data_IF_335859433570
#
_entry.id   IF_335859433570
#
_cell.length_a   1.000
_cell.length_b   1.000
_cell.length_c   1.000
_cell.angle_alpha   90.00
_cell.angle_beta   90.00
_cell.angle_gamma   90.00
#
_symmetry.space_group_name_H-M   'P 1'
#
loop_
_entity.id
_entity.type
_entity.pdbx_description
1 polymer ?
#
# COMPACT_ATOMS: atom_id res chain seq x y z
N UNK A 1 -22.24 12.40 -2.07
CA UNK A 1 -22.57 11.18 -1.37
C UNK A 1 -21.68 11.03 -0.40
N UNK A 2 -20.19 11.41 -0.44
CA UNK A 2 -19.15 11.87 1.27
C UNK A 2 -19.68 13.15 1.89
N UNK A 3 -20.60 14.00 1.35
CA UNK A 3 -21.12 15.34 1.94
C UNK A 3 -22.36 15.00 2.81
N UNK A 4 -23.23 14.63 2.00
CA UNK A 4 -24.19 13.70 2.41
C UNK A 4 -24.21 13.42 3.86
N UNK A 5 -23.73 12.54 3.78
CA UNK A 5 -23.40 11.11 4.74
C UNK A 5 -22.97 12.10 6.10
N UNK A 6 -21.91 13.00 5.41
CA UNK A 6 -21.07 14.18 6.91
C UNK A 6 -22.31 14.68 7.70
N UNK A 7 -23.08 14.91 7.13
CA UNK A 7 -24.38 16.04 7.59
C UNK A 7 -24.65 15.01 8.91
N UNK A 8 -24.88 13.61 9.09
CA UNK A 8 -25.40 12.50 10.21
C UNK A 8 -24.00 11.65 10.47
N UNK A 9 -23.03 11.86 10.46
CA UNK A 9 -21.54 11.51 10.87
C UNK A 9 -21.29 12.16 11.97
N UNK A 10 -20.32 10.98 12.63
CA UNK A 10 -19.59 11.85 13.85
C UNK A 10 -17.65 12.23 13.31
N UNK A 11 -17.60 10.93 11.87
CA UNK A 11 -16.51 12.02 11.28
C UNK A 11 -16.22 11.09 10.45
N UNK A 12 -15.42 11.45 9.32
CA UNK A 12 -15.07 10.37 8.64
C UNK A 12 -13.81 10.56 8.99
N UNK A 13 -13.33 8.56 8.24
CA UNK A 13 -12.12 8.39 8.50
C UNK A 13 -11.27 7.59 6.91
N UNK A 14 -10.54 7.98 6.84
CA UNK A 14 -9.70 7.91 5.14
C UNK A 14 -8.40 7.30 5.65
N UNK A 15 -7.98 6.36 4.04
CA UNK A 15 -6.48 6.28 4.62
C UNK A 15 -5.40 7.59 4.19
N UNK A 16 -4.40 7.34 4.71
CA UNK A 16 -3.48 8.81 4.67
C UNK A 16 -2.44 8.22 3.04
N UNK A 17 -3.09 8.67 2.62
CA UNK A 17 -2.42 8.08 1.17
C UNK A 17 -1.97 9.59 0.20
N UNK A 18 -0.25 9.65 0.34
CA UNK A 18 0.47 11.01 -0.16
C UNK A 18 0.28 11.21 -1.96
N UNK A 19 -0.53 10.61 -2.39
CA UNK A 19 -0.40 10.94 -3.31
C UNK A 19 -1.24 11.65 -4.28
N UNK A 20 -1.47 12.42 -5.19
CA UNK A 20 -2.51 12.72 -6.33
C UNK A 20 -3.03 11.28 -6.94
N UNK A 21 -3.89 11.31 -7.25
CA UNK A 21 -5.60 12.33 -6.52
C UNK A 21 -6.01 12.01 -5.06
N UNK A 22 -5.59 11.40 -4.76
CA UNK A 22 -6.36 11.04 -3.40
C UNK A 22 -6.01 11.93 -2.10
N UNK A 23 -4.98 12.98 -1.97
CA UNK A 23 -4.44 14.44 -1.39
C UNK A 23 -5.18 14.99 -1.23
N UNK A 24 -6.01 14.94 -3.09
CA UNK A 24 -7.24 16.59 -3.51
C UNK A 24 -7.89 15.96 -3.12
N UNK A 25 -8.71 14.71 -3.20
CA UNK A 25 -9.49 14.12 -3.00
C UNK A 25 -9.98 14.49 -1.40
N UNK A 26 -9.17 13.80 -0.62
CA UNK A 26 -9.00 14.53 1.07
C UNK A 26 -9.60 15.88 1.62
N UNK A 27 -8.59 16.36 0.69
CA UNK A 27 -8.58 17.96 1.02
C UNK A 27 -10.47 18.85 0.33
N UNK A 28 -10.68 18.25 -0.47
CA UNK A 28 -12.00 18.83 -1.22
C UNK A 28 -13.09 17.64 -0.24
N UNK A 29 -12.83 16.89 0.51
CA UNK A 29 -13.73 16.29 1.29
C UNK A 29 -13.75 17.01 2.64
N UNK A 30 -12.50 17.47 3.09
CA UNK A 30 -12.33 17.94 4.76
C UNK A 30 -13.13 19.38 4.53
N UNK A 31 -12.88 20.04 3.20
CA UNK A 31 -13.59 21.43 2.92
C UNK A 31 -14.98 21.48 3.00
N UNK A 32 -15.57 20.65 2.27
CA UNK A 32 -16.98 20.22 2.49
C UNK A 32 -18.24 19.39 3.26
N UNK A 33 -17.30 18.56 4.39
CA UNK A 33 -17.71 17.45 5.32
C UNK A 33 -17.90 19.13 6.62
N UNK A 34 -19.55 18.83 7.26
CA UNK A 34 -19.62 19.41 8.11
C UNK A 34 -19.40 18.55 9.44
N UNK A 35 -18.45 17.44 9.54
CA UNK A 35 -18.09 16.66 10.66
C UNK A 35 -16.25 16.76 10.03
N UNK A 36 -15.48 15.92 11.26
CA UNK A 36 -14.08 15.77 11.07
C UNK A 36 -13.53 15.30 10.02
N UNK A 37 -12.46 15.09 8.89
CA UNK A 37 -12.08 13.79 8.45
C UNK A 37 -10.67 13.46 9.16
N UNK A 38 -10.66 12.61 9.61
CA UNK A 38 -9.15 11.72 10.32
C UNK A 38 -8.56 10.99 8.80
N UNK A 39 -7.11 11.44 8.84
CA UNK A 39 -6.90 10.10 8.26
C UNK A 39 -5.78 9.32 8.83
N UNK A 40 -5.83 8.04 8.20
CA UNK A 40 -4.70 6.89 9.33
C UNK A 40 -3.81 6.49 8.16
N UNK A 41 -2.80 6.53 8.49
CA UNK A 41 -1.85 5.65 8.08
C UNK A 41 -1.65 4.11 8.21
N UNK A 42 -2.39 3.37 6.83
CA UNK A 42 -2.36 2.48 6.70
C UNK A 42 -1.45 1.25 6.15
N UNK A 43 -0.30 2.10 5.52
CA UNK A 43 0.59 1.51 5.26
C UNK A 43 1.95 1.66 5.42
N UNK A 44 2.60 2.32 6.64
CA UNK A 44 3.54 2.12 7.20
C UNK A 44 3.44 1.86 9.00
N UNK A 45 4.18 0.66 9.55
CA UNK A 45 4.17 0.40 10.47
C UNK A 45 5.23 1.47 11.16
N UNK A 46 6.03 2.55 10.63
CA UNK A 46 6.39 4.03 11.36
C UNK A 46 5.49 5.16 10.84
N UNK A 47 4.66 5.48 11.59
CA UNK A 47 3.50 6.04 10.68
C UNK A 47 4.13 7.60 10.47
N UNK A 48 3.94 7.95 8.92
CA UNK A 48 4.79 9.09 8.29
C UNK A 48 4.82 10.19 8.88
N UNK A 49 3.31 10.64 9.36
CA UNK A 49 3.45 11.41 10.35
C UNK A 49 4.11 11.50 11.57
N UNK A 50 4.18 10.63 12.05
CA UNK A 50 5.37 10.31 13.66
C UNK A 50 6.64 10.51 13.33
N UNK A 51 7.04 10.06 12.01
CA UNK A 51 9.00 10.32 11.38
C UNK A 51 8.81 11.72 10.90
N UNK A 52 7.85 12.49 10.09
CA UNK A 52 7.59 13.87 9.76
C UNK A 52 8.66 14.14 8.74
N UNK A 53 9.71 13.33 8.47
CA UNK A 53 10.34 13.85 7.65
C UNK A 53 11.15 12.53 6.51
N UNK A 54 12.13 13.66 5.41
CA UNK A 54 12.73 12.64 4.67
C UNK A 54 13.97 12.21 4.94
N UNK A 55 14.90 11.02 4.89
CA UNK A 55 16.38 11.04 4.58
C UNK A 55 16.48 10.36 3.27
N UNK A 56 17.82 10.58 2.87
CA UNK A 56 17.80 10.51 1.43
C UNK A 56 18.67 8.74 1.33
N UNK A 57 18.61 8.78 1.96
CA UNK A 57 19.57 6.80 2.14
C UNK A 57 18.32 5.84 3.06
N UNK A 58 18.22 4.37 2.49
CA UNK A 58 17.26 3.78 3.97
C UNK A 58 18.15 3.30 4.53
N UNK A 59 19.36 2.98 4.51
CA UNK A 59 20.49 2.96 5.75
C UNK A 59 20.12 4.08 6.73
N UNK A 60 20.29 5.22 6.66
CA UNK A 60 20.31 6.35 7.41
C UNK A 60 18.45 6.45 8.03
N UNK A 61 17.47 5.80 7.00
CA UNK A 61 15.95 5.79 7.56
C UNK A 61 15.81 4.88 8.59
N UNK A 62 16.77 3.28 8.40
CA UNK A 62 17.06 2.38 9.32
C UNK A 62 17.11 2.55 10.72
N UNK A 63 18.34 4.07 10.74
CA UNK A 63 19.26 4.10 11.67
C UNK A 63 18.33 5.23 12.31
N UNK A 64 17.50 6.45 11.79
CA UNK A 64 16.88 7.01 12.18
C UNK A 64 15.30 6.02 13.08
N UNK A 65 15.02 5.10 12.36
CA UNK A 65 13.90 4.88 13.00
C UNK A 65 14.09 3.38 14.29
N UNK A 66 15.37 3.14 13.79
CA UNK A 66 15.24 1.87 14.75
C UNK A 66 14.55 1.62 16.38
N UNK A 67 14.72 2.57 17.04
CA UNK A 67 14.07 2.64 18.38
C UNK A 67 12.41 2.68 18.58
N UNK A 68 12.04 3.80 17.18
CA UNK A 68 10.58 3.27 17.24
C UNK A 68 10.08 2.09 16.31
N UNK A 69 10.84 1.81 15.36
CA UNK A 69 10.47 0.26 15.00
C UNK A 69 10.13 -0.74 15.88
N UNK A 70 11.29 -1.07 16.44
CA UNK A 70 11.26 -2.28 17.40
C UNK A 70 10.26 -2.34 18.88
N UNK A 71 9.69 -0.75 19.02
CA UNK A 71 8.47 -0.66 19.60
C UNK A 71 7.20 -1.15 18.85
N UNK A 72 7.03 -0.42 17.67
CA UNK A 72 6.15 -0.61 17.43
C UNK A 72 5.98 -1.61 16.20
N UNK A 73 6.72 -2.27 15.83
CA UNK A 73 6.46 -4.12 15.56
C UNK A 73 5.76 -4.98 16.82
N UNK A 74 6.32 -4.68 17.94
CA UNK A 74 6.27 -5.65 19.29
C UNK A 74 4.61 -4.92 19.73
N UNK A 75 4.50 -3.99 18.86
CA UNK A 75 2.95 -3.22 19.77
C UNK A 75 1.87 -4.28 19.58
N UNK A 76 1.21 -4.91 20.22
CA UNK A 76 -0.11 -5.54 20.53
C UNK A 76 -1.24 -4.79 19.56
N UNK A 77 -2.41 -4.58 19.06
CA UNK A 77 -3.38 -3.94 18.61
C UNK A 77 -4.61 -4.59 19.39
N UNK A 78 -5.38 -3.99 20.11
CA UNK A 78 -6.54 -5.10 21.03
C UNK A 78 -7.26 -5.01 19.63
N UNK A 79 -7.70 -6.58 19.72
CA UNK A 79 -8.93 -7.11 18.70
C UNK A 79 -9.81 -6.16 19.73
N UNK A 80 -10.80 -5.05 19.45
CA UNK A 80 -11.76 -4.94 19.43
C UNK A 80 -12.80 -5.15 18.51
N UNK A 81 -13.82 -5.94 19.66
CA UNK A 81 -15.25 -6.10 18.52
C UNK A 81 -15.82 -4.95 18.17
N UNK A 82 -15.91 -4.45 17.38
CA UNK A 82 -16.66 -2.91 17.33
C UNK A 82 -17.53 -3.14 16.80
N UNK A 83 -18.79 -3.12 17.43
CA UNK A 83 -20.55 -3.17 16.62
C UNK A 83 -20.49 -1.76 16.30
N UNK A 84 -21.11 -1.62 15.53
CA UNK A 84 -21.57 -0.51 14.77
C UNK A 84 -22.68 -0.73 14.15
N UNK A 85 -23.53 0.32 14.42
CA UNK A 85 -24.79 0.16 14.00
C UNK A 85 -25.07 0.65 12.42
N UNK A 86 -26.18 -0.66 11.63
CA UNK A 86 -25.74 -0.01 10.39
C UNK A 86 -26.57 1.64 10.75
N UNK A 87 -26.52 1.55 9.37
CA UNK A 87 -26.92 2.93 8.75
C UNK A 87 -28.44 2.89 8.44
N UNK A 88 -29.45 3.44 8.96
CA UNK A 88 -31.07 3.05 9.03
C UNK A 88 -31.63 4.26 7.78
N UNK A 89 -30.56 5.52 7.47
CA UNK A 89 -31.38 6.31 6.86
C UNK A 89 -31.57 6.49 5.50
N UNK A 90 -32.01 7.34 4.85
CA UNK A 90 -32.04 7.24 3.53
C UNK A 90 -30.75 7.45 2.71
N UNK A 91 -30.60 6.53 1.37
CA UNK A 91 -29.65 6.81 0.85
C UNK A 91 -29.27 7.52 -0.21
N UNK A 92 -28.39 8.57 0.31
CA UNK A 92 -28.11 9.79 -1.27
C UNK A 92 -27.88 9.22 -2.69
N UNK A 93 -28.08 7.99 -3.07
CA UNK A 93 -28.08 7.18 -4.32
C UNK A 93 -28.73 5.69 -4.38
N UNK A 94 -29.29 5.22 -5.48
CA UNK A 94 -29.50 3.84 -5.69
C UNK A 94 -28.79 2.78 -5.36
N UNK A 95 -28.47 2.05 -4.38
CA UNK A 95 -27.86 0.85 -3.84
C UNK A 95 -27.98 -0.13 -4.83
N UNK A 96 -26.83 -0.94 -5.26
CA UNK A 96 -26.27 -1.81 -6.66
C UNK A 96 -26.13 -2.87 -5.74
N UNK A 97 -26.67 -4.41 -6.42
CA UNK A 97 -26.64 -5.15 -5.66
C UNK A 97 -25.64 -5.77 -6.50
N UNK A 98 -24.24 -5.85 -5.48
CA UNK A 98 -22.76 -6.23 -6.01
C UNK A 98 -22.77 -7.92 -6.13
N UNK A 99 -23.86 -8.68 -5.52
CA UNK A 99 -23.71 -10.18 -5.75
C UNK A 99 -24.15 -10.04 -7.08
N UNK A 100 -25.66 -9.97 -7.15
CA UNK A 100 -26.21 -10.07 -8.44
C UNK A 100 -25.10 -9.57 -9.41
N UNK A 101 -24.72 -7.80 -9.44
CA UNK A 101 -23.80 -7.47 -10.86
C UNK A 101 -22.87 -8.32 -10.94
N UNK A 102 -22.05 -9.00 -10.10
CA UNK A 102 -20.62 -9.58 -10.48
C UNK A 102 -21.25 -11.33 -10.06
N UNK A 103 -22.09 -11.86 -10.42
CA UNK A 103 -23.02 -13.24 -10.17
C UNK A 103 -22.35 -13.96 -11.76
N UNK A 104 -22.51 -12.96 -12.58
CA UNK A 104 -22.21 -13.55 -14.31
C UNK A 104 -21.30 -12.75 -15.10
N UNK A 105 -20.76 -13.71 -15.60
CA UNK A 105 -19.35 -13.12 -16.47
C UNK A 105 -19.75 -12.20 -17.34
N UNK A 106 -21.03 -11.87 -17.98
CA UNK A 106 -21.29 -10.83 -18.73
C UNK A 106 -21.19 -9.47 -18.31
N UNK A 107 -21.77 -9.57 -17.00
CA UNK A 107 -22.43 -8.84 -16.15
C UNK A 107 -20.93 -8.11 -15.75
N UNK A 108 -19.52 -8.94 -15.48
CA UNK A 108 -18.31 -8.84 -14.99
C UNK A 108 -17.81 -7.75 -16.05
N UNK A 109 -18.19 -8.56 -16.93
CA UNK A 109 -17.32 -7.95 -18.57
C UNK A 109 -17.93 -6.30 -18.75
N UNK A 110 -19.23 -6.27 -18.34
CA UNK A 110 -19.95 -5.22 -18.75
C UNK A 110 -19.68 -4.20 -17.67
N UNK A 111 -19.29 -4.58 -16.34
CA UNK A 111 -18.65 -3.02 -15.43
C UNK A 111 -17.17 -2.97 -15.70
N UNK A 112 -16.39 -3.75 -16.19
CA UNK A 112 -15.48 -3.16 -16.94
C UNK A 112 -15.61 -2.65 -18.33
N UNK A 113 -15.86 -2.20 -18.87
CA UNK A 113 -16.10 -1.69 -20.11
C UNK A 113 -16.67 -0.52 -19.20
N UNK A 114 -17.83 -0.45 -18.68
CA UNK A 114 -18.23 0.79 -18.17
C UNK A 114 -17.49 1.60 -17.15
N UNK A 115 -16.47 1.08 -16.96
CA UNK A 115 -15.70 1.76 -15.98
C UNK A 115 -13.74 2.24 -16.34
N UNK A 116 -14.18 1.69 -18.13
CA UNK A 116 -13.60 2.29 -19.20
C UNK A 116 -12.31 1.62 -18.63
N UNK A 117 -12.05 0.28 -18.23
CA UNK A 117 -11.23 -0.79 -18.09
C UNK A 117 -10.94 -1.67 -19.73
N UNK A 118 -9.47 -1.95 -19.98
CA UNK A 118 -9.81 -2.98 -21.07
C UNK A 118 -9.86 -3.99 -20.72
N UNK A 119 -11.06 -4.81 -21.84
CA UNK A 119 -11.11 -5.85 -21.22
C UNK A 119 -10.46 -7.31 -22.01
N UNK A 120 -10.12 -6.52 -22.82
CA UNK A 120 -8.92 -7.70 -23.41
C UNK A 120 -7.72 -7.64 -22.43
N UNK A 121 -7.14 -7.17 -21.57
CA UNK A 121 -5.96 -7.48 -20.82
C UNK A 121 -6.72 -8.68 -19.16
N UNK A 122 -6.52 -9.85 -19.86
CA UNK A 122 -6.37 -10.63 -19.13
C UNK A 122 -5.89 -10.21 -17.72
N UNK A 123 -6.36 -11.03 -16.44
CA UNK A 123 -5.91 -11.05 -14.98
C UNK A 123 -4.90 -12.01 -15.23
N UNK A 124 -3.46 -12.27 -14.04
CA UNK A 124 -2.83 -12.96 -14.23
C UNK A 124 -3.35 -14.50 -13.49
N UNK A 125 -3.27 -15.19 -14.43
CA UNK A 125 -4.97 -16.42 -13.93
C UNK A 125 -4.07 -17.37 -12.86
N UNK A 126 -2.76 -17.32 -12.51
CA UNK A 126 -2.27 -17.73 -10.77
C UNK A 126 -2.22 -17.04 -9.72
N UNK A 127 -2.79 -15.39 -10.03
CA UNK A 127 -2.23 -14.45 -9.15
C UNK A 127 -3.78 -13.87 -8.92
N UNK A 128 -4.54 -14.49 -7.73
CA UNK A 128 -5.84 -13.45 -7.10
C UNK A 128 -5.88 -13.55 -6.77
N UNK A 129 -6.65 -11.72 -6.04
CA UNK A 129 -6.56 -10.95 -5.05
C UNK A 129 -7.63 -11.46 -4.28
N UNK A 130 -7.90 -10.40 -3.00
CA UNK A 130 -8.61 -10.79 -1.51
C UNK A 130 -7.71 -11.04 -0.89
N UNK A 131 -8.44 -11.16 0.81
CA UNK A 131 -7.54 -11.09 2.25
C UNK A 131 -7.38 -12.57 1.94
N UNK A 132 -8.68 -13.10 1.79
CA UNK A 132 -8.27 -14.87 1.87
C UNK A 132 -7.11 -15.39 1.22
N UNK A 133 -6.65 -15.15 -0.18
CA UNK A 133 -6.22 -15.34 -0.25
C UNK A 133 -4.37 -14.77 -0.64
N UNK A 134 -4.79 -13.70 -0.16
CA UNK A 134 -3.31 -12.87 0.76
C UNK A 134 -2.74 -13.35 1.97
N UNK A 135 -3.86 -13.85 3.31
CA UNK A 135 -3.51 -14.16 4.21
C UNK A 135 -2.83 -15.51 3.86
N UNK A 136 -3.87 -16.71 3.57
CA UNK A 136 -2.86 -18.19 2.93
C UNK A 136 -1.34 -17.76 2.13
N UNK A 137 -1.04 -17.04 1.38
CA UNK A 137 0.19 -16.68 0.59
C UNK A 137 1.13 -16.36 1.85
N UNK A 138 0.65 -15.43 2.04
CA UNK A 138 1.47 -15.06 3.82
C UNK A 138 1.91 -16.40 5.02
N UNK A 139 0.98 -16.75 5.15
CA UNK A 139 1.34 -18.23 5.76
C UNK A 139 2.07 -19.25 5.51
N UNK A 140 1.94 -19.25 4.14
CA UNK A 140 2.80 -20.79 3.31
C UNK A 140 4.42 -19.67 3.21
N UNK A 141 4.41 -18.39 3.10
CA UNK A 141 5.94 -18.27 2.95
C UNK A 141 6.85 -17.92 4.22
N UNK A 142 5.51 -17.76 5.45
CA UNK A 142 5.85 -17.89 6.75
C UNK A 142 7.02 -19.04 6.78
N UNK A 143 5.74 -19.98 6.72
CA UNK A 143 6.03 -21.67 7.28
C UNK A 143 7.40 -22.36 6.17
N UNK A 144 7.25 -21.82 5.17
CA UNK A 144 8.32 -22.75 4.18
C UNK A 144 9.27 -21.82 3.42
N UNK A 145 9.49 -20.79 3.50
CA UNK A 145 10.00 -20.31 2.51
C UNK A 145 11.31 -18.56 3.43
N UNK A 146 10.27 -18.35 4.38
CA UNK A 146 11.02 -17.56 4.67
C UNK A 146 12.30 -17.73 5.97
N UNK A 147 12.37 -18.75 5.89
CA UNK A 147 13.82 -19.17 6.48
C UNK A 147 15.47 -19.78 5.60
N UNK A 148 14.25 -19.33 4.66
CA UNK A 148 15.86 -19.38 3.12
C UNK A 148 15.62 -17.87 3.00
N UNK A 149 14.73 -17.53 3.25
CA UNK A 149 14.54 -15.89 2.08
C UNK A 149 16.10 -14.76 2.10
N UNK A 150 17.03 -14.92 3.15
CA UNK A 150 18.14 -14.14 2.59
C UNK A 150 18.71 -14.50 1.67
N UNK A 151 18.56 -15.91 1.36
CA UNK A 151 19.83 -16.54 0.34
C UNK A 151 19.05 -16.81 -1.09
N UNK A 152 17.75 -16.86 -1.53
CA UNK A 152 17.23 -16.85 -2.20
C UNK A 152 16.35 -15.72 -2.94
N UNK A 153 16.22 -14.90 -2.13
CA UNK A 153 15.66 -13.63 -2.39
C UNK A 153 16.11 -12.96 -4.17
N UNK A 154 17.57 -12.84 -4.33
CA UNK A 154 18.22 -12.26 -5.35
C UNK A 154 18.02 -13.21 -6.50
N UNK A 155 17.30 -14.46 -5.86
CA UNK A 155 17.46 -15.55 -7.40
C UNK A 155 15.87 -14.90 -8.37
N UNK A 156 16.29 -14.47 -9.71
CA UNK A 156 14.95 -13.85 -9.89
C UNK A 156 14.61 -14.96 -11.09
N UNK A 157 15.01 -16.27 -11.29
CA UNK A 157 14.31 -17.84 -11.74
C UNK A 157 13.53 -18.44 -9.97
N UNK A 158 13.66 -18.06 -9.30
CA UNK A 158 13.52 -18.80 -8.02
C UNK A 158 11.84 -18.19 -7.62
N UNK A 159 10.73 -18.77 -8.13
CA UNK A 159 9.50 -18.20 -7.82
C UNK A 159 8.78 -18.59 -6.11
N UNK A 160 9.46 -19.33 -5.63
CA UNK A 160 9.43 -19.33 -3.80
C UNK A 160 10.54 -18.84 -3.39
N UNK A 161 11.52 -18.40 -3.70
CA UNK A 161 12.49 -16.88 -3.26
C UNK A 161 12.44 -15.58 -2.32
N UNK A 162 11.18 -15.27 -3.02
CA UNK A 162 9.80 -14.31 -2.61
C UNK A 162 8.72 -14.19 -1.82
N UNK A 163 8.34 -13.23 -1.51
CA UNK A 163 6.99 -13.74 -0.61
C UNK A 163 5.60 -13.49 -1.70
N UNK A 164 5.94 -12.55 -2.86
CA UNK A 164 4.86 -12.10 -3.78
C UNK A 164 3.91 -11.24 -3.00
N UNK A 165 3.50 -10.62 -2.14
CA UNK A 165 2.78 -10.01 -1.37
C UNK A 165 2.66 -8.23 -1.98
N UNK A 166 3.27 -7.75 -2.49
CA UNK A 166 3.13 -6.38 -2.85
C UNK A 166 2.19 -5.81 -3.66
N UNK A 167 1.52 -6.97 -4.30
CA UNK A 167 -0.25 -6.66 -4.52
C UNK A 167 -0.88 -6.31 -3.36
N UNK A 168 -1.10 -7.17 -2.44
CA UNK A 168 -1.32 -7.84 -1.44
C UNK A 168 -1.39 -6.42 -0.26
N UNK A 169 -0.60 -5.75 -0.35
CA UNK A 169 0.48 -4.23 0.85
C UNK A 169 -0.54 -3.40 -0.56
N UNK A 170 -0.91 -3.11 -2.04
CA UNK A 170 -0.86 -2.47 -2.16
C UNK A 170 -2.01 -1.79 -2.81
N UNK A 171 -3.31 -3.21 -2.64
CA UNK A 171 -4.27 -2.95 -2.13
C UNK A 171 -5.12 -3.43 -0.92
N UNK A 172 -4.38 -3.37 -0.31
CA UNK A 172 -4.84 -3.38 1.40
C UNK A 172 -5.59 -4.66 1.86
N UNK A 173 -5.13 -5.83 0.73
CA UNK A 173 -5.70 -6.99 1.24
C UNK A 173 -5.15 -7.77 2.18
N UNK A 174 -4.19 -7.49 2.87
CA UNK A 174 -2.84 -7.74 3.86
C UNK A 174 -2.17 -6.63 4.46
N UNK A 175 -2.46 -6.25 5.85
CA UNK A 175 -1.99 -5.75 6.70
C UNK A 175 -0.49 -5.93 6.85
N UNK A 176 0.35 -4.61 6.58
CA UNK A 176 1.64 -5.02 6.41
C UNK A 176 2.70 -4.99 8.30
N UNK A 177 1.32 -4.36 8.80
CA UNK A 177 1.66 -4.21 10.60
C UNK A 177 2.18 -5.95 10.80
N UNK A 178 0.23 -6.54 10.31
CA UNK A 178 0.25 -8.35 11.02
C UNK A 178 1.48 -8.81 10.45
N UNK A 179 1.82 -8.54 9.14
CA UNK A 179 3.06 -9.04 8.63
C UNK A 179 4.58 -8.60 9.16
N UNK A 180 4.94 -7.80 9.60
CA UNK A 180 5.90 -7.22 10.01
C UNK A 180 5.78 -7.92 11.83
N UNK A 181 5.01 -7.97 12.29
CA UNK A 181 5.13 -8.52 13.74
C UNK A 181 4.95 -10.01 13.83
N UNK A 182 4.45 -10.55 12.73
CA UNK A 182 4.76 -12.32 12.48
C UNK A 182 6.16 -12.76 12.30
N UNK A 183 6.25 -12.16 10.74
CA UNK A 183 7.85 -12.34 10.84
C UNK A 183 8.51 -11.58 11.83
N UNK A 184 8.46 -10.69 12.37
CA UNK A 184 9.14 -10.13 13.83
C UNK A 184 9.41 -11.35 14.75
N UNK A 185 8.32 -11.95 14.92
CA UNK A 185 8.43 -13.22 15.93
C UNK A 185 9.26 -14.65 15.72
N UNK A 186 10.08 -14.33 14.45
CA UNK A 186 10.15 -15.95 14.31
C UNK A 186 12.35 -15.72 14.20
N UNK A 187 12.74 -14.69 14.45
CA UNK A 187 13.84 -14.37 14.85
C UNK A 187 15.08 -14.82 14.69
N UNK A 188 14.93 -15.23 13.02
CA UNK A 188 16.18 -15.45 12.27
C UNK A 188 16.79 -14.16 11.17
N UNK A 189 17.60 -14.81 10.71
CA UNK A 189 18.52 -13.75 10.20
C UNK A 189 17.61 -13.37 8.64
N UNK A 190 17.04 -14.65 7.76
CA UNK A 190 16.26 -14.77 6.98
C UNK A 190 14.96 -13.61 7.72
N UNK A 191 14.26 -13.89 8.06
CA UNK A 191 13.33 -12.72 8.97
C UNK A 191 13.63 -11.50 8.91
N UNK A 192 14.84 -11.23 9.86
CA UNK A 192 15.35 -9.81 9.97
C UNK A 192 15.53 -9.07 8.43
N UNK A 193 16.13 -10.40 7.35
CA UNK A 193 16.57 -9.54 6.37
C UNK A 193 15.11 -9.12 5.49
N UNK A 194 13.94 -10.02 5.86
CA UNK A 194 12.86 -9.69 4.96
C UNK A 194 11.87 -8.32 5.81
N UNK A 195 12.01 -8.49 6.78
CA UNK A 195 11.54 -7.25 7.38
C UNK A 195 12.16 -5.71 7.22
N UNK A 196 13.65 -6.05 6.97
CA UNK A 196 14.80 -5.12 5.98
C UNK A 196 13.49 -4.57 4.73
N UNK A 197 13.59 -5.25 4.28
CA UNK A 197 12.89 -5.02 2.78
C UNK A 197 11.44 -4.50 3.13
N UNK A 198 10.60 -4.63 3.97
CA UNK A 198 9.46 -4.45 4.33
C UNK A 198 9.43 -3.15 4.87
N UNK A 199 10.27 -3.05 6.08
CA UNK A 199 10.53 -1.59 6.78
C UNK A 199 11.00 -0.56 6.70
N UNK A 200 12.25 -0.89 6.05
CA UNK A 200 13.06 0.22 5.19
C UNK A 200 13.03 0.65 4.12
N UNK A 201 13.40 -0.41 2.96
CA UNK A 201 13.30 -0.34 1.76
C UNK A 201 11.80 0.56 1.23
N UNK A 202 10.70 -0.51 1.33
CA UNK A 202 9.57 0.03 1.59
C UNK A 202 8.98 1.20 1.89
N UNK A 203 9.32 1.31 3.24
CA UNK A 203 8.24 2.33 3.80
C UNK A 203 9.42 3.54 3.73
N UNK A 204 10.53 3.73 3.66
CA UNK A 204 11.57 4.98 3.05
C UNK A 204 10.85 5.61 2.11
N UNK A 205 10.85 4.74 0.97
CA UNK A 205 9.76 5.06 -0.38
C UNK A 205 8.30 6.40 0.15
N UNK A 206 8.15 5.35 0.96
CA UNK A 206 6.43 5.94 1.37
C UNK A 206 6.81 7.46 1.94
N UNK A 207 7.42 7.58 3.08
CA UNK A 207 8.20 8.14 3.50
C UNK A 207 8.87 9.62 2.73
N UNK A 208 9.49 9.46 1.53
CA UNK A 208 9.93 10.24 1.07
C UNK A 208 8.71 10.95 0.02
N UNK A 209 7.93 9.75 -0.42
CA UNK A 209 7.19 10.42 -0.95
C UNK A 209 5.81 11.88 -0.32
N UNK A 210 5.56 11.04 1.07
CA UNK A 210 4.74 12.10 2.13
C UNK A 210 5.63 13.61 2.37
N UNK A 211 7.11 13.67 2.34
CA UNK A 211 7.80 14.89 2.72
C UNK A 211 8.21 14.99 1.53
N UNK A 212 7.24 15.14 0.40
CA UNK A 212 7.94 15.54 -1.16
C UNK A 212 6.70 16.35 -1.62
N UNK A 213 6.59 17.75 -2.15
CA UNK A 213 5.26 18.62 -2.17
C UNK A 213 4.53 18.04 -3.82
N UNK A 214 6.24 17.91 -4.31
CA UNK A 214 5.95 17.38 -6.28
C UNK A 214 6.79 16.10 -6.38
N UNK A 215 5.80 15.31 -5.51
CA UNK A 215 6.60 13.06 -5.70
C UNK A 215 6.57 12.77 -7.72
N UNK A 216 5.67 13.58 -8.74
CA UNK A 216 6.00 13.91 -9.92
C UNK A 216 6.94 14.09 -10.78
N UNK A 217 7.61 15.15 -10.51
CA UNK A 217 8.88 15.81 -10.75
C UNK A 217 10.29 15.71 -10.43
N UNK A 218 11.07 15.68 -11.70
CA UNK A 218 11.91 15.40 -11.60
C UNK A 218 12.87 16.28 -10.85
N UNK A 219 12.31 17.63 -10.49
CA UNK A 219 13.19 18.23 -9.44
C UNK A 219 13.60 17.81 -8.35
N UNK A 220 12.68 16.64 -7.73
CA UNK A 220 13.26 16.24 -6.32
C UNK A 220 13.95 14.82 -6.46
N UNK A 221 14.80 14.64 -7.91
CA UNK A 221 15.91 13.81 -8.11
C UNK A 221 17.38 14.52 -7.47
N UNK A 222 17.66 13.80 -6.96
CA UNK A 222 19.57 14.51 -6.74
C UNK A 222 19.94 15.04 -7.85
N UNK A 223 21.04 16.32 -7.99
CA UNK A 223 21.78 16.77 -8.79
C UNK A 223 22.22 15.77 -9.51
N UNK A 224 22.82 15.03 -8.91
CA UNK A 224 23.34 13.61 -9.81
C UNK A 224 23.10 13.02 -10.45
N UNK A 225 22.06 12.86 -10.03
CA UNK A 225 20.82 11.84 -10.92
C UNK A 225 20.25 12.74 -12.32
N UNK A 226 19.90 13.65 -11.98
CA UNK A 226 20.01 14.62 -12.90
C UNK A 226 20.71 14.58 -14.05
N UNK A 227 22.18 15.22 -13.93
CA UNK A 227 23.19 15.35 -14.31
C UNK A 227 23.65 14.03 -15.31
N UNK A 228 23.56 13.20 -14.40
CA UNK A 228 23.62 11.40 -15.05
C UNK A 228 22.99 11.49 -16.42
N UNK A 229 21.04 11.44 -16.00
CA UNK A 229 19.80 11.35 -16.93
C UNK A 229 20.60 12.34 -18.41
N UNK A 230 20.99 13.80 -18.55
CA UNK A 230 21.13 14.24 -19.13
C UNK A 230 22.11 14.01 -20.11
N UNK A 231 23.68 13.12 -19.26
CA UNK A 231 24.61 13.26 -20.12
C UNK A 231 24.72 11.94 -21.13
N UNK A 232 23.03 11.09 -20.77
CA UNK A 232 22.96 9.74 -21.28
C UNK A 232 21.90 9.99 -22.17
N UNK A 233 21.31 11.30 -22.40
CA UNK A 233 20.17 11.68 -23.07
C UNK A 233 20.27 11.58 -24.74
N UNK A 234 21.54 11.43 -25.16
CA UNK A 234 21.70 10.86 -26.89
C UNK A 234 22.33 9.73 -27.14
N UNK A 235 22.37 8.77 -26.07
CA UNK A 235 23.07 7.11 -25.99
C UNK A 235 21.78 6.45 -27.00
N UNK A 236 22.83 5.86 -27.81
CA UNK A 236 22.19 5.07 -28.49
C UNK A 236 21.30 4.21 -28.04
N UNK A 237 19.60 4.09 -27.85
CA UNK A 237 19.26 3.13 -27.64
C UNK A 237 18.12 1.99 -28.79
N UNK A 238 18.54 0.68 -28.32
CA UNK A 238 17.43 -0.53 -29.66
C UNK A 238 16.38 -0.34 -29.75
N UNK A 239 15.50 0.46 -28.75
CA UNK A 239 13.86 0.89 -29.11
C UNK A 239 13.59 1.89 -27.97
N UNK A 240 12.75 2.71 -28.91
CA UNK A 240 12.63 4.08 -28.83
C UNK A 240 11.26 3.84 -28.01
N UNK A 241 10.93 4.03 -26.87
CA UNK A 241 9.53 4.05 -26.48
C UNK A 241 9.09 5.26 -26.14
N UNK A 242 7.72 5.66 -26.80
CA UNK A 242 7.13 6.68 -26.83
C UNK A 242 6.48 6.93 -25.68
#
# INVERSE_FOLDING_TARGET
VVKSFSNSASCIITDLFPLPPWTQWVKNTAQSATCPVIEVDCHCVIPMTLFGKSVDRPFKFRDATKKMRKRLVQQSWPENDITVPKYDGELPFNPVDVEKQVANIENRYKLLVDCSIDPTVFPIWRERGGEVVSLAKWQRFLDKNLSSYSRRRNDAADPKGVSRLSAAFHYGFLSPMKVAREASAVGTKSAEKYLDELLIFREHAWHHVFSTDTPYCSSNLPHWAIESWNNTSDDPRPVILS
#
